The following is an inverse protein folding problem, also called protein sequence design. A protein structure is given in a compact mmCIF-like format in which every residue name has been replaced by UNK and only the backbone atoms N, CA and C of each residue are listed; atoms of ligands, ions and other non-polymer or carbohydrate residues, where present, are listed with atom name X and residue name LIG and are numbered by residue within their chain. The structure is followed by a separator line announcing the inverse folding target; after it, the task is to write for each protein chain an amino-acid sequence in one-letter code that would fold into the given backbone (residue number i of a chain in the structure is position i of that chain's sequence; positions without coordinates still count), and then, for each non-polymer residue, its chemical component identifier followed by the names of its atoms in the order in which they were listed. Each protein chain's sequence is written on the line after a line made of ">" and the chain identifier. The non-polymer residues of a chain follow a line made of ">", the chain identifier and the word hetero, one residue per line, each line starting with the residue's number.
data_IF_418183706897
#
_entry.id   IF_418183706897
#
_cell.length_a   1.000
_cell.length_b   1.000
_cell.length_c   1.000
_cell.angle_alpha   90.00
_cell.angle_beta   90.00
_cell.angle_gamma   90.00
#
_symmetry.space_group_name_H-M   'P 1'
#
loop_
_entity.id
_entity.type
_entity.pdbx_description
1 polymer ?
#
# COMPACT_ATOMS: atom_id res chain seq x y z
N UNK A 1 81.54 -8.83 40.28
CA UNK A 1 80.50 -7.18 40.82
C UNK A 1 79.95 -6.31 39.86
N UNK A 2 78.58 -6.73 39.78
CA UNK A 2 77.45 -6.73 38.35
C UNK A 2 76.74 -5.23 38.86
N UNK A 3 76.71 -4.16 38.05
CA UNK A 3 75.87 -2.69 38.12
C UNK A 3 74.55 -2.99 37.75
N UNK A 4 73.54 -2.30 38.46
CA UNK A 4 72.16 -2.40 38.32
C UNK A 4 72.02 -0.93 37.50
N UNK A 5 71.07 -1.29 36.52
CA UNK A 5 70.42 0.34 36.00
C UNK A 5 68.77 -0.07 35.76
N UNK A 6 68.63 1.09 36.63
CA UNK A 6 66.84 0.46 36.82
C UNK A 6 65.66 1.46 35.50
N UNK A 7 65.20 0.56 34.39
CA UNK A 7 64.47 1.33 33.44
C UNK A 7 63.11 1.08 34.01
N UNK A 8 62.06 2.33 34.11
CA UNK A 8 60.97 2.73 34.22
C UNK A 8 59.95 2.46 33.40
N UNK A 9 58.93 1.60 33.79
CA UNK A 9 58.01 1.63 32.57
C UNK A 9 56.53 2.69 32.08
N UNK A 10 57.00 3.56 31.67
CA UNK A 10 56.09 4.56 31.19
C UNK A 10 54.64 3.86 30.69
N UNK A 11 53.79 3.79 31.08
CA UNK A 11 52.10 3.18 30.90
C UNK A 11 51.64 4.68 29.97
N UNK A 12 51.83 4.89 28.90
CA UNK A 12 51.20 5.66 27.78
C UNK A 12 49.77 5.11 27.66
N UNK A 13 48.99 5.57 28.19
CA UNK A 13 47.61 5.24 27.90
C UNK A 13 47.44 6.24 26.72
N UNK A 14 47.14 5.86 25.09
CA UNK A 14 46.49 6.49 24.03
C UNK A 14 44.90 6.44 24.28
N UNK A 15 44.63 7.53 24.43
CA UNK A 15 43.11 7.39 24.24
C UNK A 15 42.60 7.05 22.70
N UNK A 16 41.81 5.88 22.52
CA UNK A 16 41.37 5.09 22.11
C UNK A 16 40.34 6.06 21.18
N UNK A 17 40.41 6.81 20.43
CA UNK A 17 39.58 7.71 19.72
C UNK A 17 38.57 6.53 18.80
N UNK A 18 37.58 6.10 19.42
CA UNK A 18 36.68 4.99 18.67
C UNK A 18 36.16 6.69 17.26
N UNK A 19 36.76 6.33 16.70
CA UNK A 19 35.93 6.73 15.70
C UNK A 19 34.63 5.46 15.60
N UNK A 20 33.44 6.54 15.24
CA UNK A 20 32.47 5.75 15.23
C UNK A 20 32.36 5.67 13.39
N UNK A 21 33.66 4.14 13.06
CA UNK A 21 33.63 3.65 11.75
C UNK A 21 31.79 3.93 11.24
N UNK A 22 31.03 4.86 10.67
CA UNK A 22 30.53 4.88 9.89
C UNK A 22 30.01 3.90 9.08
N UNK A 23 29.33 2.67 9.28
CA UNK A 23 29.23 1.92 8.45
C UNK A 23 28.32 2.14 7.66
N UNK A 24 28.78 2.27 6.06
CA UNK A 24 28.28 2.40 4.94
C UNK A 24 27.58 1.33 4.33
N UNK A 25 26.61 0.58 6.06
CA UNK A 25 24.84 0.42 5.97
C UNK A 25 24.13 1.66 5.08
N UNK A 26 23.76 1.00 3.82
CA UNK A 26 22.58 1.52 3.08
C UNK A 26 21.23 1.79 4.96
N UNK A 27 21.01 3.29 5.44
CA UNK A 27 20.55 3.31 5.89
C UNK A 27 19.37 3.87 4.84
N UNK A 28 17.67 3.22 5.53
CA UNK A 28 16.85 3.65 5.15
C UNK A 28 16.17 5.35 4.95
N UNK A 29 16.39 6.11 4.07
CA UNK A 29 16.02 7.41 3.94
C UNK A 29 14.25 7.83 3.50
N UNK A 30 13.73 8.09 4.81
CA UNK A 30 12.11 7.78 4.66
C UNK A 30 12.28 9.33 3.92
N UNK A 31 11.36 9.30 2.41
CA UNK A 31 10.77 10.26 1.47
C UNK A 31 9.50 11.12 2.01
N UNK A 32 8.85 9.87 2.75
CA UNK A 32 7.48 10.41 3.40
C UNK A 32 7.67 9.45 4.83
N UNK A 33 6.83 10.24 5.87
CA UNK A 33 7.36 9.33 7.11
C UNK A 33 6.68 8.42 7.35
N UNK A 34 7.37 7.77 8.00
CA UNK A 34 6.89 6.08 8.01
C UNK A 34 5.56 6.12 9.55
N UNK A 35 4.77 6.25 9.09
CA UNK A 35 3.31 6.67 9.54
C UNK A 35 2.19 5.72 8.96
N UNK A 36 1.25 5.34 9.95
CA UNK A 36 -0.55 4.63 9.27
C UNK A 36 -0.90 6.09 9.05
N UNK A 37 -1.64 5.81 7.77
CA UNK A 37 -3.26 6.61 7.55
C UNK A 37 -3.93 6.30 8.28
N UNK A 38 -5.13 6.95 8.88
CA UNK A 38 -6.64 6.67 9.59
C UNK A 38 -7.48 5.77 8.16
N UNK A 39 -6.83 5.64 6.96
CA UNK A 39 -7.95 5.33 5.75
C UNK A 39 -6.94 4.65 4.99
N UNK A 40 -7.17 3.71 4.66
CA UNK A 40 -6.22 2.87 3.45
C UNK A 40 -6.88 3.04 2.05
N UNK A 41 -6.48 3.58 1.26
CA UNK A 41 -6.88 3.71 -0.34
C UNK A 41 -6.78 2.58 -0.57
N UNK A 42 -7.95 2.23 -1.25
CA UNK A 42 -8.15 0.98 -2.56
C UNK A 42 -7.60 1.02 -3.31
N UNK A 43 -6.33 -0.13 -4.26
CA UNK A 43 -6.24 -0.53 -5.30
C UNK A 43 -7.36 -0.76 -5.98
N UNK A 44 -7.12 -0.66 -7.25
CA UNK A 44 -7.90 -1.39 -8.71
C UNK A 44 -8.48 -2.41 -8.26
N UNK A 45 -9.70 -2.74 -8.21
CA UNK A 45 -10.30 -4.19 -8.51
C UNK A 45 -11.38 -4.20 -9.48
N UNK A 46 -10.55 -5.33 -9.90
CA UNK A 46 -11.29 -5.95 -10.87
C UNK A 46 -13.06 -5.98 -11.20
N UNK A 47 -13.51 -5.60 -11.90
CA UNK A 47 -15.18 -5.77 -11.83
C UNK A 47 -15.20 -7.36 -11.89
N UNK A 48 -16.08 -7.60 -11.11
CA UNK A 48 -16.43 -9.23 -11.44
C UNK A 48 -17.52 -9.78 -12.76
N UNK A 49 -17.23 -10.88 -13.37
CA UNK A 49 -18.27 -10.58 -14.86
C UNK A 49 -17.60 -11.54 -15.93
N UNK A 50 -18.13 -11.80 -16.73
CA UNK A 50 -17.80 -12.02 -18.16
C UNK A 50 -17.49 -10.43 -18.23
N UNK A 51 -16.73 -10.34 -19.43
CA UNK A 51 -16.18 -9.00 -19.92
C UNK A 51 -16.89 -8.67 -21.57
N UNK A 52 -18.25 -9.19 -21.57
CA UNK A 52 -18.79 -9.78 -22.64
C UNK A 52 -18.27 -9.97 -24.18
N UNK A 53 -16.86 -9.88 -23.95
CA UNK A 53 -16.09 -10.11 -25.14
C UNK A 53 -16.82 -11.18 -26.53
N UNK A 54 -17.26 -12.52 -26.00
CA UNK A 54 -17.67 -13.28 -26.82
C UNK A 54 -18.51 -12.84 -27.49
N UNK A 55 -19.79 -11.65 -26.66
CA UNK A 55 -20.57 -11.82 -27.73
C UNK A 55 -20.25 -10.31 -28.92
N UNK A 56 -19.34 -9.34 -28.76
CA UNK A 56 -18.46 -8.43 -28.87
C UNK A 56 -17.95 -8.39 -30.21
N UNK A 57 -17.03 -10.23 -29.97
CA UNK A 57 -16.89 -10.93 -30.86
C UNK A 57 -17.73 -11.02 -32.29
N UNK A 58 -18.65 -12.07 -31.54
CA UNK A 58 -19.88 -12.34 -32.77
C UNK A 58 -20.36 -11.25 -33.79
N UNK A 59 -20.60 -10.01 -32.91
CA UNK A 59 -21.22 -8.74 -33.62
C UNK A 59 -20.05 -8.12 -34.84
N UNK A 60 -18.68 -7.95 -34.36
CA UNK A 60 -17.44 -7.76 -34.94
C UNK A 60 -17.83 -8.27 -36.40
N UNK A 61 -17.97 -9.99 -35.99
CA UNK A 61 -17.81 -10.71 -37.14
C UNK A 61 -19.00 -10.99 -37.88
N UNK A 62 -20.17 -10.53 -37.19
CA UNK A 62 -21.37 -9.78 -38.59
C UNK A 62 -20.78 -8.69 -39.39
N UNK A 63 -20.77 -8.08 -38.33
CA UNK A 63 -19.95 -5.95 -39.19
C UNK A 63 -19.37 -6.15 -39.99
N UNK A 64 -17.89 -7.05 -40.35
CA UNK A 64 -17.14 -7.40 -41.28
C UNK A 64 -17.58 -7.80 -42.25
N UNK A 65 -19.14 -8.99 -42.11
CA UNK A 65 -19.24 -9.80 -43.57
C UNK A 65 -20.38 -8.22 -44.17
N UNK A 66 -21.21 -8.19 -43.48
CA UNK A 66 -21.83 -6.93 -43.96
C UNK A 66 -21.53 -5.34 -44.02
N UNK A 67 -20.23 -5.00 -44.34
CA UNK A 67 -19.33 -3.73 -44.56
C UNK A 67 -20.19 -3.09 -43.17
N UNK A 68 -20.57 -3.32 -42.26
CA UNK A 68 -20.73 -2.29 -41.00
C UNK A 68 -22.07 -2.16 -41.50
N UNK A 69 -23.06 -2.50 -41.72
CA UNK A 69 -24.68 -2.80 -42.32
C UNK A 69 -25.07 -2.70 -40.59
N UNK A 70 -25.93 -1.92 -39.63
CA UNK A 70 -25.99 -2.63 -38.47
C UNK A 70 -27.57 -3.82 -38.62
N UNK A 71 -29.00 -3.51 -39.61
CA UNK A 71 -29.86 -3.87 -39.72
C UNK A 71 -29.64 -5.47 -39.84
N UNK A 72 -28.72 -6.00 -40.54
CA UNK A 72 -28.57 -8.02 -40.07
C UNK A 72 -27.60 -8.17 -39.39
N UNK A 73 -27.36 -6.79 -38.29
CA UNK A 73 -26.38 -7.36 -36.85
C UNK A 73 -27.36 -7.14 -35.82
N UNK A 74 -28.52 -6.72 -36.13
CA UNK A 74 -29.42 -6.23 -35.03
C UNK A 74 -29.40 -7.70 -34.07
N UNK A 75 -29.19 -8.71 -34.02
CA UNK A 75 -29.41 -9.77 -32.91
C UNK A 75 -28.64 -9.90 -32.18
N UNK A 76 -27.20 -9.53 -32.76
CA UNK A 76 -25.64 -10.22 -32.12
C UNK A 76 -25.27 -8.64 -31.44
N UNK A 77 -26.25 -7.26 -31.45
CA UNK A 77 -26.49 -6.17 -30.85
C UNK A 77 -27.30 -6.01 -29.11
N UNK A 78 -28.41 -7.17 -30.00
CA UNK A 78 -28.86 -7.19 -28.47
C UNK A 78 -28.09 -8.07 -27.71
N UNK A 79 -27.92 -9.40 -28.20
CA UNK A 79 -27.05 -9.99 -27.15
C UNK A 79 -25.89 -9.70 -26.43
N UNK A 80 -25.49 -8.92 -27.16
CA UNK A 80 -24.33 -7.90 -26.58
C UNK A 80 -24.96 -6.64 -25.69
N UNK A 81 -25.90 -6.49 -26.23
CA UNK A 81 -26.32 -5.10 -24.83
C UNK A 81 -27.24 -5.75 -23.77
N UNK A 82 -27.46 -7.04 -23.79
CA UNK A 82 -27.69 -7.93 -22.53
C UNK A 82 -26.81 -7.97 -21.44
N UNK A 83 -25.99 -8.61 -22.21
CA UNK A 83 -24.49 -8.68 -21.61
C UNK A 83 -23.82 -7.92 -20.71
N UNK A 84 -24.24 -6.60 -21.49
CA UNK A 84 -23.77 -5.83 -20.67
C UNK A 84 -24.83 -4.89 -19.63
N UNK A 85 -26.10 -5.13 -20.01
CA UNK A 85 -26.68 -4.75 -19.15
C UNK A 85 -26.52 -5.24 -17.58
N UNK A 86 -27.00 -6.55 -17.77
CA UNK A 86 -26.60 -7.62 -17.23
C UNK A 86 -25.29 -7.37 -15.93
N UNK A 87 -24.41 -7.55 -16.68
CA UNK A 87 -22.96 -7.62 -16.40
C UNK A 87 -23.02 -5.56 -15.45
N UNK A 88 -23.37 -4.30 -15.96
CA UNK A 88 -23.26 -3.66 -15.17
C UNK A 88 -24.33 -3.67 -13.83
N UNK A 89 -25.46 -3.95 -13.97
CA UNK A 89 -26.43 -4.25 -12.72
C UNK A 89 -25.13 -5.29 -11.74
N UNK A 90 -25.08 -6.20 -12.28
CA UNK A 90 -24.51 -7.24 -10.96
C UNK A 90 -22.92 -5.93 -10.54
N UNK A 91 -22.52 -5.47 -11.10
CA UNK A 91 -21.34 -4.29 -10.66
C UNK A 91 -22.04 -3.65 -9.52
N UNK A 92 -23.23 -2.97 -9.86
CA UNK A 92 -23.58 -1.86 -9.63
C UNK A 92 -23.92 -2.90 -8.03
N UNK A 93 -24.66 -3.54 -7.79
CA UNK A 93 -25.01 -4.19 -6.70
C UNK A 93 -24.14 -5.16 -6.06
N UNK A 94 -23.07 -5.23 -6.40
CA UNK A 94 -21.76 -5.17 -5.68
C UNK A 94 -20.93 -4.37 -5.07
N UNK A 95 -21.14 -2.97 -6.09
CA UNK A 95 -20.79 -1.91 -5.51
C UNK A 95 -21.58 -1.23 -4.57
N UNK A 96 -22.68 -1.65 -4.39
CA UNK A 96 -23.43 -1.26 -3.48
C UNK A 96 -23.49 -2.00 -2.10
N UNK A 97 -23.32 -3.31 -2.09
CA UNK A 97 -22.96 -3.73 -1.40
C UNK A 97 -21.55 -3.73 -0.26
N UNK A 98 -20.35 -3.45 -0.99
CA UNK A 98 -19.21 -3.47 -1.03
C UNK A 98 -19.10 -1.82 -0.05
N UNK A 99 -20.52 -1.16 -0.31
CA UNK A 99 -20.45 0.13 0.53
C UNK A 99 -20.85 -0.01 1.54
N UNK A 100 -22.18 -0.87 1.70
CA UNK A 100 -22.56 -1.61 2.61
C UNK A 100 -21.38 -1.90 3.85
N UNK A 101 -20.81 -2.18 3.51
CA UNK A 101 -19.74 -3.53 4.27
C UNK A 101 -20.17 -4.43 4.52
N UNK A 102 -21.08 -5.19 3.36
CA UNK A 102 -21.26 -6.55 3.31
C UNK A 102 -20.31 -7.76 3.19
N UNK A 103 -19.87 -8.70 3.99
CA UNK A 103 -18.87 -9.53 3.42
C UNK A 103 -18.77 -10.46 2.30
N UNK A 104 -18.50 -9.92 1.22
CA UNK A 104 -18.22 -11.16 0.01
C UNK A 104 -18.22 -12.52 0.63
N UNK A 105 -18.77 -13.55 1.15
CA UNK A 105 -18.33 -14.41 1.24
C UNK A 105 -17.54 -15.58 0.65
N UNK A 106 -16.27 -14.96 1.27
CA UNK A 106 -15.01 -15.51 0.34
C UNK A 106 -14.62 -17.59 0.40
N UNK A 107 -14.97 -17.99 -0.86
CA UNK A 107 -14.83 -19.01 -1.20
C UNK A 107 -14.11 -20.08 -0.28
N UNK A 108 -13.58 -19.53 0.22
CA UNK A 108 -11.76 -19.94 1.23
C UNK A 108 -12.26 -19.53 2.73
N UNK A 109 -13.19 -19.51 3.49
CA UNK A 109 -13.60 -19.44 5.20
C UNK A 109 -12.63 -18.56 5.41
N UNK A 110 -12.29 -17.69 5.07
CA UNK A 110 -11.39 -16.46 5.60
C UNK A 110 -12.04 -15.31 4.86
N UNK A 111 -12.78 -14.76 5.97
CA UNK A 111 -13.22 -13.78 5.60
C UNK A 111 -12.04 -12.38 5.70
N UNK A 112 -11.68 -11.83 4.70
CA UNK A 112 -10.88 -10.27 4.39
C UNK A 112 -11.95 -9.09 4.69
N UNK A 113 -12.02 -8.47 5.90
CA UNK A 113 -12.69 -6.89 5.70
C UNK A 113 -12.59 -6.64 4.90
N UNK A 114 -14.19 -6.03 4.20
CA UNK A 114 -13.66 -4.75 2.82
C UNK A 114 -13.53 -3.58 4.02
N UNK A 115 -12.94 -2.54 2.46
CA UNK A 115 -11.98 -1.50 2.69
C UNK A 115 -13.08 -0.43 3.69
N UNK A 116 -14.51 -0.56 3.79
CA UNK A 116 -15.31 0.61 4.57
C UNK A 116 -15.82 -0.19 5.79
N UNK A 117 -15.24 -1.50 5.78
CA UNK A 117 -15.00 -1.97 7.28
C UNK A 117 -13.90 -1.31 8.31
N UNK A 118 -12.45 -1.50 7.49
CA UNK A 118 -11.50 -1.43 7.53
C UNK A 118 -11.35 0.10 7.80
N UNK A 119 -11.80 1.07 6.99
CA UNK A 119 -12.06 2.70 7.18
C UNK A 119 -12.70 2.90 8.02
N UNK A 120 -13.53 2.14 8.56
CA UNK A 120 -14.53 2.14 9.35
C UNK A 120 -13.99 2.35 10.89
N UNK A 121 -13.25 1.40 11.07
CA UNK A 121 -12.58 1.29 12.31
C UNK A 121 -11.47 1.87 12.17
N UNK A 122 -10.61 2.01 11.40
CA UNK A 122 -9.66 3.39 11.51
C UNK A 122 -10.13 4.63 12.17
N UNK A 123 -11.72 5.36 11.58
CA UNK A 123 -11.84 6.05 11.94
C UNK A 123 -12.41 6.32 13.38
N UNK A 124 -12.87 4.85 14.18
CA UNK A 124 -12.89 5.05 15.26
C UNK A 124 -12.11 5.29 16.25
N UNK A 125 -10.69 4.27 15.42
CA UNK A 125 -9.17 4.53 16.49
C UNK A 125 -8.54 4.97 15.55
N UNK A 126 -8.45 6.19 15.32
CA UNK A 126 -7.54 6.87 14.77
C UNK A 126 -6.11 6.98 15.41
N UNK A 127 -5.32 7.28 14.79
CA UNK A 127 -4.10 6.95 15.24
C UNK A 127 -3.63 8.41 15.90
N UNK A 128 -2.98 8.75 17.19
CA UNK A 128 -3.01 10.19 17.24
C UNK A 128 -2.15 10.52 16.89
N UNK A 129 -1.88 11.64 16.46
CA UNK A 129 -0.76 12.68 15.71
C UNK A 129 -1.13 12.79 14.65
N UNK A 130 -0.63 11.63 14.10
CA UNK A 130 -0.21 11.26 12.73
C UNK A 130 -1.27 11.04 11.64
N UNK A 131 -2.28 10.75 12.18
CA UNK A 131 -3.42 9.48 11.25
C UNK A 131 -4.32 10.89 10.53
N UNK A 132 -4.76 12.38 10.96
CA UNK A 132 -5.36 13.06 10.24
C UNK A 132 -4.70 13.96 8.93
N UNK A 133 -5.38 14.83 8.22
CA UNK A 133 -4.79 15.22 7.01
C UNK A 133 -5.61 16.88 7.30
N UNK A 134 -4.46 17.60 7.37
CA UNK A 134 -3.21 18.18 6.93
C UNK A 134 -2.41 17.12 7.94
N UNK A 135 -1.62 16.53 7.51
CA UNK A 135 -0.71 16.36 8.56
C UNK A 135 0.39 16.84 9.26
N UNK A 136 0.58 17.14 10.50
CA UNK A 136 1.76 17.89 10.82
C UNK A 136 2.84 17.02 10.55
N UNK A 137 3.61 16.92 8.96
CA UNK A 137 4.46 16.70 8.85
C UNK A 137 5.64 16.95 9.73
N UNK A 138 5.84 16.34 10.75
CA UNK A 138 7.95 17.08 11.57
C UNK A 138 8.71 16.40 10.75
N UNK A 139 8.86 17.74 9.64
CA UNK A 139 10.29 17.39 8.95
C UNK A 139 11.65 16.98 9.66
N UNK A 140 11.98 15.53 9.86
CA UNK A 140 13.06 15.24 10.52
C UNK A 140 14.08 15.75 9.94
N UNK A 141 14.94 16.44 11.02
CA UNK A 141 16.44 17.09 10.70
C UNK A 141 17.06 15.60 10.51
N UNK A 142 18.18 16.17 9.33
CA UNK A 142 19.05 15.03 8.80
C UNK A 142 19.97 14.38 9.52
N UNK A 143 19.57 14.43 10.86
CA UNK A 143 20.77 13.88 11.49
C UNK A 143 19.94 13.00 13.09
N UNK A 144 18.77 12.77 13.18
CA UNK A 144 18.16 12.74 14.07
C UNK A 144 17.79 11.42 14.14
N UNK A 145 17.90 10.78 14.63
CA UNK A 145 18.07 9.03 14.71
C UNK A 145 16.43 8.67 14.87
N UNK A 146 16.47 7.61 14.21
CA UNK A 146 14.54 6.91 14.30
C UNK A 146 14.12 6.54 15.68
N UNK A 147 15.44 5.97 16.32
CA UNK A 147 15.13 4.96 18.08
C UNK A 147 15.28 6.56 18.58
N UNK A 148 15.37 7.63 18.61
CA UNK A 148 15.27 8.69 19.69
C UNK A 148 13.56 8.90 19.71
N UNK A 149 13.18 9.43 18.54
CA UNK A 149 11.67 9.45 18.32
C UNK A 149 10.73 8.45 18.63
N UNK A 150 11.00 7.34 18.64
CA UNK A 150 9.95 6.04 19.07
C UNK A 150 10.32 5.59 20.24
N UNK A 151 11.38 5.93 20.80
CA UNK A 151 11.88 5.44 22.53
C UNK A 151 11.70 6.81 23.97
N UNK A 152 11.75 7.88 22.88
CA UNK A 152 11.29 9.10 23.30
C UNK A 152 12.89 9.29 24.25
N UNK A 153 14.04 8.67 23.89
CA UNK A 153 15.35 8.80 24.65
C UNK A 153 15.87 10.27 24.67
N UNK A 154 15.62 10.87 26.10
CA UNK A 154 16.51 11.96 26.50
C UNK A 154 17.89 12.11 26.34
N UNK A 155 18.38 12.57 25.19
CA UNK A 155 19.78 12.58 25.01
C UNK A 155 20.43 13.33 26.16
N UNK A 156 21.47 12.55 27.66
CA UNK A 156 21.62 13.30 28.55
C UNK A 156 23.33 13.85 27.78
#
# INVERSE_FOLDING_TARGET
>A
MQFTGSLSKCHFKIPITTSLVKSDQLQFKEFLPLKSTNYVMSNYTKPRGETCTKELQALFDCLKKWEHDNLPCADFNRDYMDCVSRTYKANKELAEAAKKGVLDGSVDGRTTLTKYQINNLMAKYPQPQLGQYPYKALKRLPNQSYADDIFHRKKK
#
